data_IF_021955550262
#
_entry.id   IF_021955550262
#
_cell.length_a   1.000
_cell.length_b   1.000
_cell.length_c   1.000
_cell.angle_alpha   90.00
_cell.angle_beta   90.00
_cell.angle_gamma   90.00
#
_symmetry.space_group_name_H-M   'P 1'
#
loop_
_entity.id
_entity.type
_entity.pdbx_description
1 polymer ?
#
# COMPACT_ATOMS: atom_id res chain seq x y z
N UNK A 1 -51.21 -1.99 -30.86
CA UNK A 1 -50.84 -0.76 -31.49
C UNK A 1 -49.97 -0.48 -29.83
N UNK A 2 -48.40 0.00 -29.88
CA UNK A 2 -48.08 0.99 -29.11
C UNK A 2 -48.19 0.66 -27.81
N UNK A 3 -47.22 -0.09 -26.81
CA UNK A 3 -46.38 0.62 -25.75
C UNK A 3 -46.81 1.38 -24.61
N UNK A 4 -46.52 1.15 -23.71
CA UNK A 4 -45.82 2.10 -22.66
C UNK A 4 -45.05 0.81 -21.48
N UNK A 5 -43.83 1.03 -21.40
CA UNK A 5 -43.03 0.63 -20.30
C UNK A 5 -42.29 1.60 -19.55
N UNK A 6 -42.75 0.85 -17.91
CA UNK A 6 -42.57 1.53 -16.47
C UNK A 6 -41.50 0.78 -15.92
N UNK A 7 -40.31 0.56 -16.12
CA UNK A 7 -39.16 -0.01 -15.63
C UNK A 7 -39.10 0.20 -13.88
N UNK A 8 -38.58 -0.91 -13.01
CA UNK A 8 -37.96 -0.63 -12.24
C UNK A 8 -36.46 -0.72 -12.12
N UNK A 9 -36.57 0.60 -12.17
CA UNK A 9 -34.89 1.44 -11.81
C UNK A 9 -34.46 1.00 -10.29
N UNK A 10 -34.04 -0.03 -9.85
CA UNK A 10 -33.09 0.00 -8.53
C UNK A 10 -32.39 -0.22 -8.90
N UNK A 11 -30.72 0.81 -9.32
CA UNK A 11 -29.70 0.96 -9.41
C UNK A 11 -28.34 -0.12 -8.00
N UNK A 12 -28.72 -0.64 -8.05
CA UNK A 12 -27.26 -1.63 -7.50
C UNK A 12 -26.17 -1.32 -8.31
N UNK A 13 -25.58 0.04 -7.59
CA UNK A 13 -24.35 0.80 -7.66
C UNK A 13 -23.37 0.39 -6.51
N UNK A 14 -23.24 -0.75 -6.28
CA UNK A 14 -22.25 -1.71 -5.57
C UNK A 14 -20.93 -0.88 -6.29
N UNK A 15 -20.87 0.01 -6.00
CA UNK A 15 -18.98 0.21 -6.54
C UNK A 15 -17.85 -0.76 -6.18
N UNK A 16 -17.73 -1.44 -7.42
CA UNK A 16 -16.76 -2.38 -7.17
C UNK A 16 -15.33 -2.04 -6.61
N UNK A 17 -14.99 -1.65 -5.56
CA UNK A 17 -13.81 -1.24 -5.31
C UNK A 17 -12.44 -2.29 -5.92
N UNK A 18 -11.65 -1.86 -6.69
CA UNK A 18 -10.92 -2.62 -7.42
C UNK A 18 -9.74 -3.03 -6.72
N UNK A 19 -10.03 -4.03 -5.54
CA UNK A 19 -8.82 -4.29 -4.50
C UNK A 19 -7.38 -5.13 -5.29
N UNK A 20 -6.22 -4.86 -5.55
CA UNK A 20 -5.28 -5.69 -6.31
C UNK A 20 -4.80 -7.18 -5.02
N UNK A 21 -4.63 -8.05 -5.55
CA UNK A 21 -4.56 -8.94 -4.10
C UNK A 21 -3.05 -9.46 -4.27
N UNK A 22 -2.18 -8.57 -4.55
CA UNK A 22 -0.41 -8.93 -5.12
C UNK A 22 -0.20 -7.97 -3.96
N UNK A 23 0.75 -8.72 -3.02
CA UNK A 23 1.52 -8.40 -1.54
C UNK A 23 2.47 -7.14 -2.17
N UNK A 24 2.48 -6.41 -3.50
CA UNK A 24 3.26 -5.29 -3.85
C UNK A 24 2.36 -4.17 -4.11
N UNK A 25 1.55 -4.26 -4.24
CA UNK A 25 0.34 -3.00 -4.86
C UNK A 25 -0.01 -2.27 -3.71
N UNK A 26 0.55 -0.64 -4.03
CA UNK A 26 0.19 0.45 -3.20
C UNK A 26 -0.36 1.62 -3.83
N UNK A 27 -1.52 1.75 -3.24
CA UNK A 27 -2.00 1.52 -2.04
C UNK A 27 -3.10 0.19 -2.48
N UNK A 28 -3.48 -0.44 -1.14
CA UNK A 28 -4.04 -1.53 -1.56
C UNK A 28 -5.70 -1.48 -1.92
N UNK A 29 -6.34 -0.08 -1.85
CA UNK A 29 -7.27 0.35 -2.21
C UNK A 29 -7.27 1.35 -3.01
N UNK A 30 -8.33 1.55 -3.68
CA UNK A 30 -8.37 3.12 -4.66
C UNK A 30 -8.84 4.52 -3.68
N UNK A 31 -8.05 5.50 -3.68
CA UNK A 31 -8.05 6.29 -3.06
C UNK A 31 -9.26 7.85 -3.97
N UNK A 32 -10.26 8.21 -3.28
CA UNK A 32 -10.54 9.55 -3.70
C UNK A 32 -10.20 10.40 -3.37
N UNK A 33 -9.79 11.24 -4.59
CA UNK A 33 -8.90 12.44 -4.80
C UNK A 33 -10.03 13.65 -5.25
N UNK A 34 -10.82 13.49 -5.44
CA UNK A 34 -11.87 14.12 -6.24
C UNK A 34 -12.17 15.96 -5.65
N UNK A 35 -12.05 15.60 -4.15
CA UNK A 35 -12.38 16.92 -3.47
C UNK A 35 -10.83 17.43 -3.22
N UNK A 36 -9.58 16.72 -3.71
CA UNK A 36 -8.33 17.84 -2.82
C UNK A 36 -8.15 18.32 -4.09
N UNK A 37 -7.56 19.56 -3.39
CA UNK A 37 -7.39 21.00 -4.06
C UNK A 37 -5.60 21.11 -4.25
N UNK A 38 -5.28 19.93 -5.51
CA UNK A 38 -3.70 19.68 -6.11
C UNK A 38 -4.09 21.41 -7.04
N UNK A 39 -2.93 22.43 -7.43
CA UNK A 39 -2.40 22.98 -8.49
C UNK A 39 -1.99 22.19 -9.72
N UNK A 40 -1.93 22.35 -10.60
CA UNK A 40 -1.61 22.11 -12.23
C UNK A 40 -0.03 22.31 -11.95
N UNK A 41 0.46 23.01 -10.83
CA UNK A 41 2.05 23.41 -11.33
C UNK A 41 2.66 22.47 -9.82
N UNK A 42 1.58 21.35 -9.37
CA UNK A 42 2.52 20.26 -8.58
C UNK A 42 2.50 18.71 -9.08
N UNK A 43 3.91 18.96 -9.58
CA UNK A 43 4.66 17.63 -10.03
C UNK A 43 4.57 16.78 -8.79
N UNK A 44 3.67 15.34 -8.81
CA UNK A 44 3.41 14.03 -7.59
C UNK A 44 4.69 13.53 -8.38
N UNK A 45 5.65 12.91 -7.48
CA UNK A 45 6.59 11.78 -7.71
C UNK A 45 5.88 10.56 -8.08
N UNK A 46 4.41 10.49 -7.72
CA UNK A 46 3.52 9.24 -8.69
C UNK A 46 2.43 9.79 -8.96
N UNK A 47 2.40 10.04 -10.27
CA UNK A 47 1.06 10.75 -10.99
C UNK A 47 -0.42 9.60 -10.73
N UNK A 48 -0.08 8.86 -10.47
CA UNK A 48 -1.26 7.87 -10.06
C UNK A 48 -1.17 6.99 -8.54
N UNK A 49 -0.58 7.77 -7.84
CA UNK A 49 -0.55 7.26 -6.30
C UNK A 49 -2.02 6.69 -5.76
N UNK A 50 -2.98 7.47 -6.39
CA UNK A 50 -4.59 6.81 -6.37
C UNK A 50 -4.94 5.86 -6.71
N UNK A 51 -4.34 5.18 -7.28
CA UNK A 51 -5.16 3.92 -8.17
C UNK A 51 -4.00 2.80 -7.46
N UNK A 52 -4.73 1.32 -6.97
CA UNK A 52 -3.42 0.21 -6.72
C UNK A 52 -2.46 -0.25 -8.10
N UNK A 53 -1.23 -0.20 -7.42
CA UNK A 53 -0.63 -0.51 -8.45
C UNK A 53 0.53 -0.93 -7.84
N UNK A 54 1.40 -1.97 -8.63
CA UNK A 54 2.70 -2.48 -7.97
C UNK A 54 3.81 -1.70 -7.95
N UNK A 55 4.48 -1.67 -6.54
CA UNK A 55 5.39 -0.66 -6.38
C UNK A 55 6.80 -0.84 -6.76
N UNK A 56 7.26 0.46 -7.44
CA UNK A 56 8.59 -0.10 -8.41
C UNK A 56 9.65 -0.02 -7.40
N UNK A 57 9.74 1.03 -6.16
CA UNK A 57 10.62 1.56 -5.31
C UNK A 57 10.13 2.07 -3.87
N UNK A 58 10.55 1.61 -3.20
CA UNK A 58 10.60 1.35 -1.76
C UNK A 58 11.58 2.27 -1.47
N UNK A 59 11.46 3.78 -1.18
CA UNK A 59 13.43 4.47 -0.30
C UNK A 59 12.78 3.83 1.27
N UNK A 60 13.98 2.69 1.54
CA UNK A 60 14.22 2.63 2.91
C UNK A 60 14.61 3.49 4.21
N UNK A 61 14.44 3.35 4.78
CA UNK A 61 14.52 4.47 5.91
C UNK A 61 16.20 4.76 5.78
N UNK A 62 17.27 4.51 5.53
CA UNK A 62 18.29 4.62 5.30
C UNK A 62 18.99 5.58 4.98
N UNK A 63 17.84 6.25 3.56
CA UNK A 63 17.88 6.69 2.33
C UNK A 63 16.70 7.78 1.97
N UNK A 64 16.01 8.11 3.50
CA UNK A 64 14.69 8.80 3.45
C UNK A 64 15.04 10.48 3.45
N UNK A 65 16.42 10.47 4.40
CA UNK A 65 16.78 12.18 4.51
C UNK A 65 17.30 12.55 3.08
N UNK A 66 17.67 11.52 2.41
CA UNK A 66 18.82 12.36 0.78
C UNK A 66 17.70 12.49 -0.09
N UNK A 67 16.35 11.68 -0.04
CA UNK A 67 15.28 12.15 -0.86
C UNK A 67 14.28 13.18 -0.53
N UNK A 68 14.35 13.32 0.65
CA UNK A 68 12.86 14.22 1.26
C UNK A 68 13.69 15.81 0.82
N UNK A 69 13.21 17.01 0.58
CA UNK A 69 13.54 17.98 0.08
C UNK A 69 13.06 19.05 1.20
N UNK A 70 12.79 20.46 1.17
CA UNK A 70 12.47 20.79 1.69
C UNK A 70 11.07 21.64 1.03
N UNK A 71 9.55 21.96 1.38
CA UNK A 71 8.63 22.19 0.83
C UNK A 71 7.54 20.75 1.18
N UNK A 72 6.51 21.64 2.14
CA UNK A 72 5.39 21.04 2.48
C UNK A 72 4.06 21.70 1.85
N UNK A 73 2.74 21.14 1.07
CA UNK A 73 1.81 21.57 1.09
C UNK A 73 0.72 20.43 1.62
N UNK A 74 -0.44 21.71 2.86
CA UNK A 74 -1.40 20.83 3.26
C UNK A 74 -2.43 21.10 2.46
N UNK A 75 -3.23 20.10 2.32
CA UNK A 75 -4.11 19.95 1.31
C UNK A 75 -5.39 20.48 2.02
N UNK A 76 -5.20 20.25 3.60
CA UNK A 76 -6.65 20.68 4.54
C UNK A 76 -6.48 20.28 5.99
N UNK A 77 -7.23 21.14 6.66
CA UNK A 77 -7.78 20.21 8.45
C UNK A 77 -8.17 18.74 8.09
N UNK A 78 -7.47 17.64 8.68
CA UNK A 78 -7.72 16.32 8.64
C UNK A 78 -7.24 15.33 7.24
N UNK A 79 -6.96 16.23 6.04
CA UNK A 79 -6.02 15.38 5.02
C UNK A 79 -4.82 14.93 4.89
N UNK A 80 -4.16 14.35 4.01
CA UNK A 80 -2.70 14.04 4.23
C UNK A 80 -2.21 15.56 3.23
N UNK A 81 -0.96 15.66 3.45
CA UNK A 81 0.04 16.78 3.70
C UNK A 81 1.39 15.85 1.82
N UNK A 82 1.34 17.48 1.35
CA UNK A 82 2.24 17.09 -0.14
C UNK A 82 3.74 16.93 0.53
N UNK A 83 4.86 16.38 0.72
CA UNK A 83 5.76 16.56 1.01
C UNK A 83 6.56 16.45 -0.02
N UNK A 84 7.60 17.57 -0.55
CA UNK A 84 8.48 17.63 -1.50
C UNK A 84 9.89 16.30 -1.39
N UNK A 85 10.16 15.79 -2.33
CA UNK A 85 11.00 14.96 -2.54
C UNK A 85 12.09 15.28 -4.09
N UNK A 86 13.10 14.24 -4.11
CA UNK A 86 14.05 14.80 -5.37
C UNK A 86 13.27 14.22 -6.71
N UNK A 87 12.17 13.27 -6.79
CA UNK A 87 11.09 13.08 -7.56
C UNK A 87 9.74 13.35 -7.72
N UNK A 88 9.54 14.53 -6.81
CA UNK A 88 8.69 15.69 -6.80
C UNK A 88 7.70 15.28 -5.86
N UNK A 89 6.88 15.86 -5.42
CA UNK A 89 5.27 15.84 -4.05
C UNK A 89 4.91 14.15 -3.92
N UNK A 90 5.28 13.59 -2.77
CA UNK A 90 4.56 12.91 -2.45
C UNK A 90 3.81 12.77 -1.35
N UNK A 91 2.68 12.17 -1.57
CA UNK A 91 1.62 11.89 -0.11
C UNK A 91 1.87 11.45 0.65
N UNK A 92 1.78 12.10 2.21
CA UNK A 92 1.74 11.62 3.22
C UNK A 92 0.83 11.93 4.56
N UNK A 93 1.19 10.96 6.00
CA UNK A 93 0.12 11.43 6.78
C UNK A 93 -1.31 10.51 5.78
N UNK A 94 -2.49 10.27 7.05
CA UNK A 94 -3.33 9.29 7.45
C UNK A 94 -4.55 9.86 6.02
N UNK A 95 -4.80 8.58 5.71
CA UNK A 95 -6.17 9.28 4.88
C UNK A 95 -7.23 8.49 5.23
N UNK A 96 -8.47 9.03 5.53
CA UNK A 96 -9.49 8.14 6.09
C UNK A 96 -10.22 7.59 5.08
N UNK A 97 -9.66 6.60 4.73
CA UNK A 97 -10.38 5.80 4.00
C UNK A 97 -11.80 4.63 4.82
N UNK A 98 -13.24 5.05 4.24
CA UNK A 98 -14.00 4.52 5.03
C UNK A 98 -14.41 3.33 4.66
N UNK A 99 -14.36 1.85 5.44
CA UNK A 99 -15.11 0.76 5.28
C UNK A 99 -13.62 -0.01 5.17
N UNK A 100 -11.90 1.03 5.06
CA UNK A 100 -10.89 -0.34 5.29
C UNK A 100 -10.97 -1.68 6.30
N UNK A 101 -10.71 -2.91 5.78
CA UNK A 101 -10.61 -3.82 6.27
C UNK A 101 -8.86 -3.90 6.95
N UNK A 102 -8.82 -3.74 8.30
CA UNK A 102 -7.44 -4.39 8.36
C UNK A 102 -6.66 -5.12 7.76
N UNK A 103 -5.89 -4.88 7.07
CA UNK A 103 -5.03 -6.31 6.24
C UNK A 103 -3.87 -6.30 6.77
N UNK A 104 -3.48 -7.19 6.98
CA UNK A 104 -2.05 -7.72 7.76
C UNK A 104 -1.18 -8.62 6.45
N UNK A 105 -0.30 -8.36 5.82
CA UNK A 105 -0.15 -8.70 4.72
C UNK A 105 1.71 -9.60 5.23
N UNK A 106 1.60 -11.19 5.13
CA UNK A 106 2.33 -11.64 5.56
C UNK A 106 3.44 -11.94 4.46
N UNK A 107 4.57 -11.60 4.24
CA UNK A 107 5.28 -11.70 3.09
C UNK A 107 6.55 -12.80 3.42
N UNK A 108 6.59 -14.10 3.11
CA UNK A 108 7.29 -15.21 3.36
C UNK A 108 8.27 -15.08 2.42
N UNK A 109 9.63 -15.79 2.83
CA UNK A 109 10.65 -15.68 1.86
C UNK A 109 10.79 -17.47 1.63
N UNK A 110 10.01 -17.88 0.99
CA UNK A 110 10.43 -19.54 1.31
C UNK A 110 11.90 -19.95 1.06
N UNK A 111 13.00 -19.56 0.24
CA UNK A 111 14.23 -20.02 0.60
C UNK A 111 15.02 -19.24 1.58
N UNK A 112 14.69 -18.43 2.25
CA UNK A 112 15.04 -17.54 3.66
C UNK A 112 14.81 -18.75 4.91
N UNK A 113 13.55 -19.71 4.58
CA UNK A 113 12.97 -20.25 5.26
C UNK A 113 13.39 -21.59 5.23
N UNK A 114 13.59 -22.32 4.16
CA UNK A 114 14.45 -23.24 4.02
C UNK A 114 15.19 -23.38 4.36
N UNK A 115 16.39 -22.46 4.17
CA UNK A 115 17.87 -22.34 4.80
C UNK A 115 18.20 -22.61 6.38
N UNK A 116 17.18 -21.78 6.90
CA UNK A 116 16.62 -21.30 8.46
C UNK A 116 16.06 -22.79 8.81
N UNK A 117 15.09 -23.51 8.26
CA UNK A 117 14.87 -24.51 8.97
C UNK A 117 15.97 -25.75 8.59
N UNK A 118 16.48 -25.60 7.68
CA UNK A 118 17.70 -26.57 7.56
C UNK A 118 18.29 -26.17 8.88
N UNK A 119 19.06 -25.16 9.45
CA UNK A 119 19.83 -24.64 9.96
C UNK A 119 19.78 -25.02 11.47
N UNK A 120 18.42 -24.84 11.87
CA UNK A 120 17.91 -25.12 13.50
C UNK A 120 17.49 -25.96 13.74
N UNK A 121 17.64 -27.16 12.51
CA UNK A 121 17.09 -28.62 12.75
C UNK A 121 18.53 -29.68 12.56
N UNK A 122 19.59 -29.02 12.06
CA UNK A 122 20.76 -29.31 12.79
C UNK A 122 21.31 -28.96 13.96
N UNK A 123 21.03 -27.72 14.18
CA UNK A 123 21.76 -27.11 15.60
C UNK A 123 20.75 -28.80 17.18
N UNK A 124 19.67 -28.00 16.55
CA UNK A 124 18.72 -29.39 17.52
C UNK A 124 19.05 -30.76 17.40
N UNK A 125 19.65 -30.99 16.79
CA UNK A 125 20.18 -32.55 16.44
C UNK A 125 21.49 -32.90 17.31
N UNK A 126 22.41 -31.64 16.84
CA UNK A 126 23.53 -31.58 17.57
C UNK A 126 23.42 -31.58 19.37
N UNK A 127 22.52 -30.56 19.04
CA UNK A 127 21.89 -30.29 21.13
C UNK A 127 21.82 -31.34 21.54
N UNK A 128 21.03 -32.77 20.89
CA UNK A 128 20.03 -33.62 21.77
C UNK A 128 21.39 -34.50 21.58
N UNK A 129 22.03 -35.20 20.51
CA UNK A 129 23.29 -35.83 20.47
C UNK A 129 24.76 -35.74 21.64
N UNK A 130 24.53 -34.56 22.20
CA UNK A 130 25.32 -34.26 23.22
C UNK A 130 25.16 -34.59 24.87
N UNK A 131 23.25 -34.43 24.99
CA UNK A 131 22.56 -34.50 26.12
C UNK A 131 22.68 -36.19 25.75
N UNK A 132 22.72 -37.13 25.06
CA UNK A 132 22.75 -38.75 25.06
C UNK A 132 24.48 -39.26 25.70
N UNK A 133 25.13 -38.22 25.43
CA UNK A 133 26.60 -38.92 26.24
C UNK A 133 27.13 -38.94 27.53
N UNK A 134 26.26 -38.66 28.72
CA UNK A 134 26.18 -38.83 29.88
C UNK A 134 24.73 -39.76 30.75
#
# INVERSE_FOLDING_TARGET
>A
MLNADVGDQLSNNKSRSRSCSSLRCLPNVEVDVSDWKLSDNVSLADPKFDIPKQIDLLPGDSHLWRIVQAGIIHLGKGMPVLQNTEFGYTVTGQINVPNLGQYCHLSTNENLINNFACSIQNDLQKFWLLEEVN
#
